data_IF_636654782890
#
_entry.id   IF_636654782890
#
_cell.length_a   1.000
_cell.length_b   1.000
_cell.length_c   1.000
_cell.angle_alpha   90.00
_cell.angle_beta   90.00
_cell.angle_gamma   90.00
#
_symmetry.space_group_name_H-M   'P 1'
#
loop_
_entity.id
_entity.type
_entity.pdbx_description
1 polymer ?
#
# COMPACT_ATOMS: atom_id res chain seq x y z
N UNK A 1 12.37 -15.21 5.10
CA UNK A 1 13.63 -14.46 4.42
C UNK A 1 13.22 -12.85 4.55
N UNK A 2 14.50 -12.43 5.90
CA UNK A 2 14.03 -11.11 5.88
C UNK A 2 13.97 -10.18 4.94
N UNK A 3 12.91 -10.01 4.42
CA UNK A 3 12.66 -8.75 3.66
C UNK A 3 13.65 -7.52 3.82
N UNK A 4 14.88 -7.01 3.00
CA UNK A 4 15.73 -5.88 3.26
C UNK A 4 14.32 -4.82 3.04
N UNK A 5 13.99 -3.82 3.83
CA UNK A 5 12.75 -3.15 3.53
C UNK A 5 13.51 -2.23 2.70
N UNK A 6 14.31 -1.63 1.75
CA UNK A 6 14.87 -0.92 1.05
C UNK A 6 13.99 0.78 1.17
N UNK A 7 14.36 1.28 2.76
CA UNK A 7 13.75 2.73 3.03
C UNK A 7 14.81 3.63 2.36
N UNK A 8 14.06 5.00 1.73
CA UNK A 8 15.06 5.79 0.92
C UNK A 8 15.97 6.84 2.11
N UNK A 9 15.53 6.47 3.50
CA UNK A 9 16.53 7.20 4.34
C UNK A 9 17.60 6.50 4.63
N UNK A 10 17.28 5.01 4.89
CA UNK A 10 18.44 3.93 4.86
C UNK A 10 19.27 3.76 3.61
N UNK A 11 19.21 4.02 2.65
CA UNK A 11 19.74 4.22 1.18
C UNK A 11 20.88 5.67 1.43
N UNK A 12 20.12 6.77 1.70
CA UNK A 12 20.60 7.92 2.10
C UNK A 12 21.74 7.74 3.02
N UNK A 13 21.60 7.37 4.74
CA UNK A 13 22.56 7.08 5.24
C UNK A 13 23.58 6.55 4.86
N UNK A 14 23.18 5.10 4.13
CA UNK A 14 24.66 4.19 3.14
C UNK A 14 24.83 5.06 2.12
N UNK A 15 24.40 5.95 1.42
CA UNK A 15 25.22 6.58 0.68
C UNK A 15 26.36 7.58 1.13
N UNK A 16 25.80 8.21 2.08
CA UNK A 16 26.77 9.00 3.11
C UNK A 16 27.90 8.42 3.95
N UNK A 17 27.56 7.41 4.50
CA UNK A 17 28.70 6.24 5.08
C UNK A 17 30.08 5.91 4.17
N UNK A 18 29.39 5.28 2.93
CA UNK A 18 30.40 4.67 2.13
C UNK A 18 31.04 6.14 1.07
N UNK A 19 30.10 7.29 0.40
CA UNK A 19 30.85 7.84 -0.01
C UNK A 19 31.23 9.36 -0.02
N UNK A 20 30.64 10.07 1.76
CA UNK A 20 30.74 10.65 1.77
C UNK A 20 29.71 12.10 1.17
N UNK A 21 28.77 11.91 0.38
CA UNK A 21 28.17 12.48 0.04
C UNK A 21 26.91 13.00 0.60
N UNK A 22 26.20 14.46 0.98
CA UNK A 22 24.89 14.48 1.45
C UNK A 22 23.93 14.75 0.33
N UNK A 23 22.77 14.03 0.01
CA UNK A 23 21.60 14.35 -0.70
C UNK A 23 20.35 14.09 -0.43
N UNK A 24 20.04 14.51 -1.07
CA UNK A 24 18.10 14.51 -0.70
C UNK A 24 17.50 13.42 -0.77
N UNK A 25 16.40 13.50 0.10
CA UNK A 25 15.58 12.49 0.07
C UNK A 25 15.08 11.81 -1.42
N UNK A 26 14.98 13.51 -2.48
CA UNK A 26 14.39 13.10 -3.44
C UNK A 26 15.47 12.78 -4.60
N UNK A 27 16.37 13.18 -4.23
CA UNK A 27 17.24 12.66 -5.71
C UNK A 27 17.43 11.15 -5.51
N UNK A 28 17.40 10.81 -3.95
CA UNK A 28 17.37 9.41 -3.59
C UNK A 28 16.45 8.70 -3.91
N UNK A 29 15.22 9.00 -4.10
CA UNK A 29 14.31 8.48 -4.43
C UNK A 29 13.89 8.75 -5.80
N UNK A 30 14.35 9.57 -6.36
CA UNK A 30 14.54 9.67 -8.11
C UNK A 30 15.22 8.12 -8.46
N UNK A 31 16.66 8.40 -8.08
CA UNK A 31 17.73 6.90 -8.54
C UNK A 31 16.81 6.05 -7.83
N UNK A 32 16.09 5.62 -6.81
CA UNK A 32 15.70 4.48 -6.82
C UNK A 32 14.40 3.73 -7.79
N UNK A 33 13.83 4.80 -8.29
CA UNK A 33 12.78 4.71 -9.57
C UNK A 33 13.78 4.39 -10.68
N UNK A 34 14.89 5.18 -11.10
CA UNK A 34 15.36 4.75 -12.01
C UNK A 34 15.54 3.39 -12.18
N UNK A 35 16.46 2.87 -10.84
CA UNK A 35 17.05 1.33 -10.29
C UNK A 35 16.02 0.56 -10.62
N UNK A 36 14.73 1.02 -10.69
CA UNK A 36 13.47 0.13 -11.01
C UNK A 36 12.55 -0.75 -9.67
N UNK A 37 13.50 0.33 -8.54
CA UNK A 37 12.88 0.31 -7.18
C UNK A 37 11.59 1.09 -6.80
N UNK A 38 10.66 0.72 -7.29
CA UNK A 38 8.97 1.64 -7.41
C UNK A 38 8.61 0.93 -5.81
N UNK A 39 8.45 2.16 -4.83
CA UNK A 39 7.69 1.46 -3.64
C UNK A 39 6.05 0.75 -3.94
N UNK A 40 6.58 -0.10 -3.47
CA UNK A 40 5.49 -1.57 -3.60
C UNK A 40 4.38 -1.03 -2.56
N UNK A 41 3.65 0.79 -3.25
CA UNK A 41 2.44 1.09 -2.13
C UNK A 41 1.09 0.62 -2.45
N UNK A 42 1.23 1.35 -4.30
CA UNK A 42 0.08 0.48 -4.96
C UNK A 42 -0.69 -0.57 -4.88
N UNK A 43 -0.17 -1.69 -4.88
CA UNK A 43 -0.50 -3.17 -4.86
C UNK A 43 -1.49 -3.37 -3.65
N UNK A 44 -1.18 -2.83 -2.30
CA UNK A 44 -2.14 -2.75 -0.96
C UNK A 44 -3.53 -2.11 -1.17
N UNK A 45 -3.06 -0.80 -1.54
CA UNK A 45 -4.17 0.07 -1.77
C UNK A 45 -5.16 -0.68 -2.73
N UNK A 46 -4.44 -0.97 -3.69
CA UNK A 46 -5.69 -1.42 -4.96
C UNK A 46 -6.60 -2.83 -4.60
N UNK A 47 -6.09 -3.67 -3.33
CA UNK A 47 -6.61 -4.67 -3.12
C UNK A 47 -7.34 -4.14 -1.64
N UNK A 48 -7.45 -3.25 -0.98
CA UNK A 48 -8.11 -2.63 -0.38
C UNK A 48 -9.41 -1.54 -0.94
N UNK A 49 -9.54 -1.58 -2.32
CA UNK A 49 -10.26 -0.80 -3.64
C UNK A 49 -11.39 -1.82 -4.34
N UNK A 50 -11.74 -3.45 -4.02
CA UNK A 50 -12.08 -4.09 -4.48
C UNK A 50 -13.80 -3.66 -4.53
N UNK A 51 -14.32 -2.65 -4.79
CA UNK A 51 -15.78 -1.93 -5.34
C UNK A 51 -16.65 -2.85 -5.55
N UNK A 52 -16.16 -4.74 -5.88
CA UNK A 52 -17.13 -5.41 -6.35
C UNK A 52 -17.47 -6.33 -5.25
N UNK A 53 -16.37 -6.58 -4.01
CA UNK A 53 -16.40 -7.37 -2.73
C UNK A 53 -17.39 -6.58 -1.73
N UNK A 54 -16.98 -5.30 -2.28
CA UNK A 54 -17.82 -4.09 -1.13
C UNK A 54 -19.48 -3.90 -1.78
N UNK A 55 -19.49 -4.28 -2.85
CA UNK A 55 -21.09 -3.96 -3.00
C UNK A 55 -21.96 -5.46 -3.15
N UNK A 56 -21.20 -6.53 -3.19
CA UNK A 56 -21.38 -7.93 -2.90
C UNK A 56 -22.45 -8.06 -1.40
N UNK A 57 -21.09 -7.51 -0.69
CA UNK A 57 -21.46 -7.49 1.01
C UNK A 57 -22.34 -6.27 1.09
N UNK A 58 -22.57 -5.31 0.65
CA UNK A 58 -23.49 -5.13 0.82
C UNK A 58 -25.15 -4.90 0.72
N UNK A 59 -25.19 -5.25 -0.50
CA UNK A 59 -26.25 -6.16 -1.07
C UNK A 59 -26.69 -7.30 -0.23
N UNK A 60 -25.92 -8.36 0.45
CA UNK A 60 -25.74 -9.42 1.25
C UNK A 60 -26.12 -8.85 2.49
N UNK A 61 -26.16 -7.61 3.16
CA UNK A 61 -26.53 -7.12 4.14
C UNK A 61 -27.52 -6.54 4.47
N UNK A 62 -28.33 -5.88 3.23
CA UNK A 62 -29.51 -5.28 3.05
C UNK A 62 -31.01 -6.56 2.88
N UNK A 63 -30.11 -7.48 2.30
CA UNK A 63 -31.21 -8.96 2.33
C UNK A 63 -31.71 -9.30 3.46
N UNK A 64 -30.61 -9.55 4.45
CA UNK A 64 -29.92 -10.24 5.98
C UNK A 64 -31.40 -8.83 6.45
N UNK A 65 -31.20 -7.96 6.58
CA UNK A 65 -32.24 -6.71 7.50
C UNK A 65 -33.58 -7.00 6.59
N UNK A 66 -33.76 -7.63 5.73
CA UNK A 66 -35.43 -8.10 4.72
C UNK A 66 -36.13 -8.92 5.43
N UNK A 67 -35.18 -9.72 6.21
CA UNK A 67 -35.69 -11.08 6.61
C UNK A 67 -36.23 -11.15 8.35
N UNK A 68 -35.58 -10.19 8.93
CA UNK A 68 -35.57 -9.73 10.08
C UNK A 68 -37.42 -8.99 10.38
N UNK A 69 -37.60 -7.87 9.85
CA UNK A 69 -38.68 -7.15 9.41
C UNK A 69 -39.77 -8.09 8.82
N UNK A 70 -39.70 -9.43 8.17
CA UNK A 70 -40.70 -9.98 7.48
C UNK A 70 -41.19 -11.04 8.57
N UNK A 71 -40.19 -11.23 9.92
CA UNK A 71 -40.84 -12.17 11.06
C UNK A 71 -41.63 -11.15 11.84
N UNK A 72 -42.03 -10.29 11.77
CA UNK A 72 -42.36 -9.40 13.17
C UNK A 72 -43.53 -9.18 12.71
N UNK A 73 -44.21 -9.17 11.37
CA UNK A 73 -45.32 -8.87 11.06
C UNK A 73 -46.51 -10.33 10.85
#
# INVERSE_FOLDING_TARGET
MPFALWKRNAVREFIRQRFNVKMSLQTVSDYLKLWGFTPKKAIRRAYEHNEKRVREWVKYKAAMEVSEEACSQ
#
